data_IF_732741433271
#
_entry.id   IF_732741433271
#
_cell.length_a   1.000
_cell.length_b   1.000
_cell.length_c   1.000
_cell.angle_alpha   90.00
_cell.angle_beta   90.00
_cell.angle_gamma   90.00
#
_symmetry.space_group_name_H-M   'P 1'
#
loop_
_entity.id
_entity.type
_entity.pdbx_description
1 polymer ?
#
# COMPACT_ATOMS: atom_id res chain seq x y z
N UNK A 1 31.06 3.29 -4.90
CA UNK A 1 30.40 2.41 -6.15
C UNK A 1 29.28 1.30 -5.58
N UNK A 2 29.98 0.49 -5.24
CA UNK A 2 29.12 -1.32 -4.74
C UNK A 2 28.32 -0.40 -3.86
N UNK A 3 28.44 -0.39 -2.78
CA UNK A 3 27.82 0.50 -1.59
C UNK A 3 26.52 1.18 -1.98
N UNK A 4 27.28 1.97 -2.84
CA UNK A 4 26.67 3.46 -3.20
C UNK A 4 25.17 2.75 -4.35
N UNK A 5 25.51 1.75 -5.44
CA UNK A 5 24.82 0.58 -6.07
C UNK A 5 23.67 -0.01 -5.12
N UNK A 6 23.81 -0.35 -4.14
CA UNK A 6 23.58 -1.33 -2.88
C UNK A 6 22.60 -0.25 -2.52
N UNK A 7 22.64 0.40 -2.00
CA UNK A 7 22.04 2.00 -1.18
C UNK A 7 20.91 2.47 -2.15
N UNK A 8 21.40 2.89 -3.28
CA UNK A 8 20.40 3.48 -4.52
C UNK A 8 19.31 2.46 -4.20
N UNK A 9 19.70 0.54 -4.77
CA UNK A 9 18.97 -0.18 -4.86
C UNK A 9 18.03 -0.55 -3.60
N UNK A 10 18.62 -0.22 -2.61
CA UNK A 10 17.21 -0.68 -1.39
C UNK A 10 16.62 0.41 -1.12
N UNK A 11 16.78 1.92 -1.23
CA UNK A 11 15.87 2.94 -1.38
C UNK A 11 14.73 2.71 -2.24
N UNK A 12 15.13 2.38 -3.65
CA UNK A 12 13.88 1.78 -4.80
C UNK A 12 13.43 0.89 -3.97
N UNK A 13 13.81 -0.61 -3.88
CA UNK A 13 13.12 -1.40 -2.89
C UNK A 13 12.16 -1.13 -1.75
N UNK A 14 12.68 0.20 -0.84
CA UNK A 14 11.81 0.19 0.33
C UNK A 14 10.63 1.15 -0.44
N UNK A 15 10.91 1.85 -1.23
CA UNK A 15 9.61 2.73 -2.32
C UNK A 15 8.64 1.73 -2.79
N UNK A 16 8.71 0.35 -3.74
CA UNK A 16 8.34 -0.56 -3.89
C UNK A 16 7.16 -1.14 -2.80
N UNK A 17 7.77 -2.01 -1.44
CA UNK A 17 7.18 -2.40 -0.61
C UNK A 17 6.40 -1.18 0.16
N UNK A 18 6.68 0.18 0.54
CA UNK A 18 5.72 0.78 1.31
C UNK A 18 4.65 1.37 -0.06
N UNK A 19 4.68 1.25 -1.40
CA UNK A 19 3.73 1.31 -2.31
C UNK A 19 2.98 -0.22 -2.37
N UNK A 20 3.25 -1.60 -2.20
CA UNK A 20 2.73 -2.62 -2.02
C UNK A 20 1.97 -2.31 -0.39
N UNK A 21 2.13 -1.82 0.57
CA UNK A 21 1.76 -2.16 1.77
C UNK A 21 0.32 -1.30 1.76
N UNK A 22 0.16 -0.33 0.91
CA UNK A 22 -0.71 1.03 1.11
C UNK A 22 -1.49 0.28 0.24
N UNK A 23 -1.39 -0.26 -0.95
CA UNK A 23 -2.60 -1.47 -2.16
C UNK A 23 -2.93 -2.18 -1.03
N UNK A 24 -2.41 -2.96 -0.22
CA UNK A 24 -2.94 -4.27 0.51
C UNK A 24 -3.78 -3.45 2.05
N UNK A 25 -3.62 -2.66 2.49
CA UNK A 25 -4.27 -1.67 3.06
C UNK A 25 -5.80 -1.35 2.44
N UNK A 26 -5.79 -0.64 1.48
CA UNK A 26 -6.63 -0.04 0.91
C UNK A 26 -7.87 -1.68 0.37
N UNK A 27 -7.17 -2.63 0.20
CA UNK A 27 -8.37 -4.43 0.27
C UNK A 27 -9.04 -4.28 1.53
N UNK A 28 -10.41 -4.08 1.42
CA UNK A 28 -11.31 -4.40 2.25
C UNK A 28 -11.35 -5.55 2.71
N UNK A 29 -10.77 -5.74 4.15
CA UNK A 29 -11.13 -7.26 4.87
C UNK A 29 -12.30 -7.18 5.58
N UNK A 30 -13.40 -6.41 5.46
CA UNK A 30 -14.93 -7.07 6.22
C UNK A 30 -14.93 -6.14 7.72
N UNK A 31 -13.23 -5.72 7.91
CA UNK A 31 -13.04 -5.10 9.31
C UNK A 31 -12.92 -3.53 9.09
N UNK A 32 -13.32 -2.50 9.95
CA UNK A 32 -13.15 -1.04 10.35
C UNK A 32 -12.07 -0.83 10.41
N UNK A 33 -11.48 -0.48 9.48
CA UNK A 33 -9.97 -0.02 9.50
C UNK A 33 -10.20 1.84 9.11
N UNK A 34 -9.48 2.60 9.77
CA UNK A 34 -9.13 3.87 9.16
C UNK A 34 -8.61 4.33 8.16
N UNK A 35 -8.24 3.32 7.78
CA UNK A 35 -6.64 3.28 6.29
C UNK A 35 -7.77 2.87 5.07
N UNK A 36 -9.17 2.74 5.27
CA UNK A 36 -9.78 2.37 4.15
C UNK A 36 -10.51 3.96 3.89
N UNK A 37 -10.22 4.86 4.51
CA UNK A 37 -10.63 6.22 3.88
C UNK A 37 -9.34 7.38 3.43
N UNK A 38 -7.87 7.17 3.80
CA UNK A 38 -7.14 7.78 3.81
C UNK A 38 -6.83 8.45 2.53
N UNK A 39 -7.25 7.40 1.21
CA UNK A 39 -7.56 7.85 -0.09
C UNK A 39 -8.65 8.63 -0.82
N UNK A 40 -9.50 8.95 0.13
CA UNK A 40 -10.41 9.68 0.22
C UNK A 40 -10.74 11.01 0.23
N UNK A 41 -10.65 11.81 -0.88
CA UNK A 41 -10.65 13.15 -0.91
C UNK A 41 -11.72 14.04 -1.09
N UNK A 42 -11.72 15.14 -0.36
CA UNK A 42 -12.86 15.75 -0.29
C UNK A 42 -12.46 17.40 -0.90
N UNK A 43 -13.26 17.78 -2.16
CA UNK A 43 -13.21 18.96 -2.54
C UNK A 43 -13.29 20.30 -1.12
N UNK A 44 -12.52 20.76 -0.67
CA UNK A 44 -12.76 21.77 0.58
C UNK A 44 -11.94 23.12 -0.19
N UNK A 45 -12.87 23.85 -0.08
CA UNK A 45 -12.97 25.13 -0.78
C UNK A 45 -11.81 24.92 -2.06
N UNK A 46 -12.04 24.10 -3.00
CA UNK A 46 -10.97 24.29 -4.17
C UNK A 46 -10.59 23.15 -3.92
N UNK A 47 -9.45 22.85 -3.16
CA UNK A 47 -8.75 22.25 -3.02
C UNK A 47 -8.87 20.49 -2.34
N UNK A 48 -8.30 19.48 -3.25
CA UNK A 48 -8.14 18.65 -2.89
C UNK A 48 -7.71 18.15 -1.41
N UNK A 49 -8.25 17.86 -0.65
CA UNK A 49 -7.93 17.42 0.64
C UNK A 49 -8.84 16.21 1.46
N UNK A 50 -7.03 14.95 1.86
CA UNK A 50 -7.87 13.77 2.30
C UNK A 50 -8.75 14.19 3.76
N UNK A 51 -9.53 13.01 3.62
CA UNK A 51 -11.04 13.23 4.90
C UNK A 51 -9.73 13.12 6.15
N UNK A 52 -8.98 12.33 6.33
CA UNK A 52 -8.07 12.30 7.47
C UNK A 52 -7.78 13.49 7.96
N UNK A 53 -7.38 14.53 7.22
CA UNK A 53 -6.76 16.32 7.59
C UNK A 53 -7.62 16.85 7.93
N UNK A 54 -9.03 16.40 7.67
CA UNK A 54 -10.18 17.25 7.82
C UNK A 54 -11.31 16.56 9.12
N UNK A 55 -10.81 15.52 9.49
CA UNK A 55 -12.01 14.66 10.67
C UNK A 55 -11.21 13.85 11.41
N UNK A 56 -11.58 13.79 12.42
CA UNK A 56 -11.12 12.54 13.24
C UNK A 56 -11.89 11.29 13.16
N UNK A 57 -10.99 10.01 12.99
CA UNK A 57 -11.57 8.96 12.30
C UNK A 57 -11.17 8.17 13.15
N UNK A 58 -11.86 6.87 13.95
CA UNK A 58 -11.94 6.56 15.29
C UNK A 58 -12.93 5.02 14.63
N UNK A 59 -12.72 3.96 15.01
CA UNK A 59 -13.48 2.84 14.83
C UNK A 59 -14.12 2.67 16.19
N UNK A 60 -15.40 2.43 16.11
CA UNK A 60 -16.28 2.67 16.69
C UNK A 60 -16.67 1.28 17.12
N UNK A 61 -16.80 0.28 16.68
CA UNK A 61 -17.01 -1.16 16.47
C UNK A 61 -15.83 -2.26 15.25
N UNK A 62 -16.10 -3.31 15.20
CA UNK A 62 -15.56 -4.24 14.23
C UNK A 62 -15.70 -4.19 12.55
N UNK A 63 -16.96 -3.28 12.74
CA UNK A 63 -17.37 -3.09 11.53
C UNK A 63 -17.63 -1.39 10.86
N UNK A 64 -17.81 -0.54 12.47
CA UNK A 64 -18.26 0.45 11.93
C UNK A 64 -17.13 1.74 12.11
N UNK A 65 -16.73 2.24 11.05
CA UNK A 65 -15.66 3.62 11.56
C UNK A 65 -16.83 4.82 11.94
N UNK A 66 -16.44 5.52 13.03
CA UNK A 66 -17.40 6.98 13.23
C UNK A 66 -15.83 8.39 12.96
N UNK A 67 -16.10 9.11 11.96
CA UNK A 67 -15.97 10.25 11.55
C UNK A 67 -16.28 11.61 12.24
N UNK A 68 -15.60 12.01 12.40
CA UNK A 68 -16.24 13.32 13.23
C UNK A 68 -15.26 14.13 12.53
N UNK A 69 -16.31 15.27 11.51
CA UNK A 69 -15.26 16.51 11.22
C UNK A 69 -15.32 17.57 12.26
N UNK A 70 -14.14 18.27 11.51
CA UNK A 70 -13.67 19.54 12.65
C UNK A 70 -14.94 20.66 12.77
N UNK A 71 -15.04 21.10 11.11
CA UNK A 71 -16.12 21.86 10.52
C UNK A 71 -17.26 21.05 10.30
N UNK A 72 -18.42 21.48 10.93
CA UNK A 72 -19.85 21.13 10.82
C UNK A 72 -20.30 21.38 9.42
N UNK A 73 -19.83 21.99 8.53
CA UNK A 73 -20.88 22.38 7.26
C UNK A 73 -19.90 21.47 6.63
N UNK A 74 -18.74 20.52 6.28
CA UNK A 74 -18.32 19.85 5.89
C UNK A 74 -18.67 18.49 5.62
N UNK A 75 -19.52 18.22 6.91
CA UNK A 75 -20.45 16.64 7.45
C UNK A 75 -20.57 16.25 5.35
N UNK A 76 -21.78 17.41 4.83
CA UNK A 76 -22.11 16.49 3.49
C UNK A 76 -21.12 16.65 2.65
N UNK A 77 -19.78 17.28 2.61
CA UNK A 77 -18.93 17.20 1.60
C UNK A 77 -18.19 15.99 2.02
N UNK A 78 -18.05 15.57 2.80
CA UNK A 78 -17.55 13.96 3.41
C UNK A 78 -18.27 12.64 3.15
N UNK A 79 -19.60 13.27 3.21
CA UNK A 79 -20.48 12.16 2.90
C UNK A 79 -20.92 11.73 1.59
N UNK A 80 -20.77 12.66 0.68
CA UNK A 80 -20.25 12.69 -0.95
C UNK A 80 -19.39 11.97 -1.20
N UNK A 81 -18.57 12.46 -0.51
CA UNK A 81 -17.36 11.79 -1.17
C UNK A 81 -17.19 9.97 -0.99
N UNK A 82 -17.26 9.92 0.48
CA UNK A 82 -17.43 8.41 0.85
C UNK A 82 -18.34 7.86 -0.53
N UNK A 83 -19.48 8.48 0.06
CA UNK A 83 -21.03 7.28 -1.50
C UNK A 83 -20.22 7.36 -2.69
N UNK A 84 -19.00 8.42 -3.39
CA UNK A 84 -18.65 8.51 -4.55
C UNK A 84 -17.30 7.34 -4.58
N UNK A 85 -16.65 7.02 -3.26
CA UNK A 85 -15.35 6.51 -3.25
C UNK A 85 -15.69 5.29 -4.24
N UNK A 86 -14.61 3.95 -4.65
CA UNK A 86 -14.99 2.79 -5.04
C UNK A 86 -15.28 1.95 -4.40
N UNK A 87 -14.67 2.38 -2.96
CA UNK A 87 -14.79 1.10 -1.74
C UNK A 87 -16.56 0.71 -1.45
N UNK A 88 -17.13 1.38 -1.92
CA UNK A 88 -18.41 0.90 -2.04
C UNK A 88 -19.34 1.01 -0.43
N UNK A 89 -18.97 1.90 0.10
CA UNK A 89 -18.91 2.19 2.05
C UNK A 89 -20.26 3.03 1.64
N UNK A 90 -20.89 3.31 2.52
CA UNK A 90 -22.65 3.37 2.87
C UNK A 90 -22.09 4.77 4.53
N UNK A 91 -22.57 5.64 4.09
CA UNK A 91 -22.63 6.72 5.50
C UNK A 91 -23.62 6.61 6.21
N UNK A 92 -24.06 6.90 7.55
CA UNK A 92 -24.69 6.84 8.15
C UNK A 92 -24.98 8.72 8.45
N UNK A 93 -25.53 9.45 8.31
CA UNK A 93 -25.28 10.51 9.45
C UNK A 93 -26.03 10.86 9.99
N UNK A 94 -25.68 11.01 11.92
CA UNK A 94 -26.39 11.37 12.91
C UNK A 94 -25.73 12.97 13.47
N UNK A 95 -26.27 13.61 13.62
CA UNK A 95 -25.77 15.40 13.77
C UNK A 95 -24.54 15.14 13.02
N UNK A 96 -23.21 15.86 14.40
CA UNK A 96 -22.06 15.61 13.59
C UNK A 96 -21.45 14.69 13.39
N UNK A 97 -21.39 13.85 13.74
CA UNK A 97 -21.12 12.21 13.33
C UNK A 97 -21.22 11.67 12.17
N UNK A 98 -20.57 10.91 11.47
CA UNK A 98 -20.82 10.40 10.25
C UNK A 98 -20.40 8.66 10.48
N UNK A 99 -21.00 7.87 10.16
CA UNK A 99 -20.90 6.32 10.77
C UNK A 99 -20.83 5.82 9.24
N UNK A 100 -19.72 4.88 8.82
CA UNK A 100 -19.62 4.29 7.93
C UNK A 100 -19.28 3.00 8.29
N UNK A 101 -20.56 1.79 8.13
CA UNK A 101 -20.49 0.45 7.93
C UNK A 101 -20.16 0.16 7.13
N UNK A 102 -18.76 -1.05 7.10
CA UNK A 102 -18.35 -2.00 6.29
C UNK A 102 -18.69 -3.51 6.42
N UNK A 103 -19.44 -3.85 4.71
CA UNK A 103 -20.52 -4.30 5.02
C UNK A 103 -19.77 -6.06 5.07
N UNK A 104 -20.10 -6.96 5.11
CA UNK A 104 -19.39 -8.39 5.56
C UNK A 104 -19.30 -9.05 3.88
N UNK A 105 -17.97 -9.45 4.28
CA UNK A 105 -17.24 -10.36 2.60
C UNK A 105 -17.98 -11.60 2.42
N UNK A 106 -18.70 -11.55 1.21
CA UNK A 106 -19.11 -13.10 0.77
C UNK A 106 -17.99 -13.96 0.84
N UNK A 107 -17.93 -15.53 0.21
CA UNK A 107 -17.09 -16.02 0.32
C UNK A 107 -16.44 -15.94 -1.06
N UNK A 108 -17.02 -15.38 -2.05
CA UNK A 108 -17.27 -14.76 -3.88
C UNK A 108 -15.84 -14.07 -3.56
N UNK A 109 -16.88 -12.55 -2.81
CA UNK A 109 -15.82 -12.00 -2.92
C UNK A 109 -14.37 -11.52 -1.70
N UNK A 110 -14.16 -12.51 -1.00
CA UNK A 110 -13.20 -12.91 -0.14
C UNK A 110 -12.07 -13.48 -1.47
N UNK A 111 -12.57 -14.34 -1.96
CA UNK A 111 -11.29 -15.28 -2.97
C UNK A 111 -11.37 -14.03 -4.21
N UNK A 112 -11.84 -13.19 -4.84
CA UNK A 112 -11.75 -12.05 -5.84
C UNK A 112 -10.49 -11.17 -5.00
N UNK A 113 -10.78 -10.74 -3.83
CA UNK A 113 -9.79 -9.79 -3.35
C UNK A 113 -8.25 -10.52 -2.51
N UNK A 114 -8.61 -11.44 -2.52
CA UNK A 114 -7.27 -12.61 -2.29
C UNK A 114 -6.51 -12.76 -3.45
N UNK A 115 -7.29 -12.69 -4.83
CA UNK A 115 -6.62 -12.31 -6.56
C UNK A 115 -6.35 -11.44 -6.67
N UNK A 116 -6.47 -10.01 -6.10
CA UNK A 116 -6.38 -8.74 -6.39
C UNK A 116 -5.20 -9.20 -5.52
N UNK A 117 -4.91 -8.95 -3.86
CA UNK A 117 -3.88 -9.19 -3.43
C UNK A 117 -2.49 -10.11 -4.26
N UNK A 118 -2.60 -10.82 -5.05
CA UNK A 118 -1.82 -11.95 -5.29
C UNK A 118 -1.62 -11.00 -6.26
N UNK A 119 -1.99 -10.31 -7.42
CA UNK A 119 -2.16 -9.46 -8.27
C UNK A 119 -0.77 -8.34 -8.14
N UNK A 120 -1.10 -7.75 -7.11
CA UNK A 120 -0.18 -6.71 -6.51
C UNK A 120 0.97 -7.12 -6.15
N UNK A 121 1.57 -8.06 -5.34
CA UNK A 121 2.31 -8.79 -4.93
C UNK A 121 3.25 -9.23 -6.13
N UNK A 122 2.37 -10.16 -6.97
CA UNK A 122 3.48 -10.13 -8.33
C UNK A 122 4.02 -9.06 -9.29
N UNK A 123 2.82 -8.11 -9.04
CA UNK A 123 3.70 -6.72 -9.54
C UNK A 123 4.78 -6.16 -8.96
N UNK A 124 4.77 -6.23 -7.72
CA UNK A 124 5.69 -5.74 -6.72
C UNK A 124 6.92 -7.05 -7.03
N UNK A 125 6.44 -7.93 -6.95
CA UNK A 125 8.16 -9.14 -7.53
C UNK A 125 8.55 -8.07 -8.92
N UNK A 126 7.98 -8.27 -10.03
CA UNK A 126 7.72 -7.51 -11.03
C UNK A 126 8.60 -6.57 -10.88
N UNK A 127 8.84 -5.76 -10.40
CA UNK A 127 9.45 -3.92 -10.11
C UNK A 127 10.71 -4.31 -9.06
N UNK A 128 10.32 -5.52 -8.26
CA UNK A 128 12.33 -5.83 -7.90
C UNK A 128 12.88 -6.67 -8.29
N UNK A 129 12.33 -7.57 -9.45
CA UNK A 129 13.62 -7.97 -10.61
C UNK A 129 13.79 -6.80 -11.77
N UNK A 130 13.59 -6.08 -11.61
CA UNK A 130 13.48 -4.89 -12.51
C UNK A 130 14.57 -3.71 -12.21
N UNK A 131 14.61 -3.39 -10.79
CA UNK A 131 15.34 -3.05 -10.04
C UNK A 131 17.25 -4.09 -10.00
N UNK A 132 16.64 -4.93 -10.08
CA UNK A 132 17.81 -5.94 -9.52
C UNK A 132 18.61 -5.73 -10.73
N UNK A 133 17.84 -5.88 -12.39
CA UNK A 133 18.64 -6.06 -13.49
C UNK A 133 19.61 -4.73 -13.95
N UNK A 134 18.44 -3.97 -12.99
CA UNK A 134 19.08 -2.42 -13.30
C UNK A 134 20.46 -2.09 -12.60
N UNK A 135 20.90 -2.63 -11.61
CA UNK A 135 21.61 -2.32 -10.52
C UNK A 135 22.75 -3.24 -10.89
N UNK A 136 22.45 -4.68 -11.59
CA UNK A 136 23.17 -5.55 -12.06
C UNK A 136 24.14 -4.66 -13.40
N UNK A 137 23.26 -3.79 -13.83
CA UNK A 137 23.75 -3.49 -15.50
C UNK A 137 24.55 -1.90 -15.02
N UNK A 138 24.43 -1.22 -14.00
CA UNK A 138 25.20 -0.01 -13.54
C UNK A 138 26.54 -0.78 -12.94
N UNK A 139 26.49 -2.00 -12.36
CA UNK A 139 27.49 -3.01 -11.94
C UNK A 139 28.52 -3.31 -13.36
N UNK A 140 28.10 -3.55 -14.13
CA UNK A 140 28.66 -4.09 -15.58
C UNK A 140 29.42 -3.12 -16.37
N UNK A 141 28.65 -1.72 -16.17
CA UNK A 141 29.14 -0.79 -16.59
C UNK A 141 30.22 -0.35 -15.97
N UNK A 142 30.29 -0.02 -14.62
CA UNK A 142 31.66 0.07 -13.78
C UNK A 142 32.98 -0.88 -13.71
N UNK A 143 32.05 -2.05 -14.07
CA UNK A 143 33.13 -2.99 -14.49
C UNK A 143 34.15 -3.01 -15.91
N UNK A 144 33.30 -2.65 -16.93
CA UNK A 144 33.86 -2.13 -18.19
C UNK A 144 34.67 -0.96 -18.72
N UNK A 145 34.37 0.17 -17.69
CA UNK A 145 34.98 1.25 -17.32
C UNK A 145 36.01 0.81 -16.91
N UNK A 146 36.61 -0.06 -16.38
CA UNK A 146 37.50 -0.32 -15.26
C UNK A 146 38.13 0.17 -13.81
N UNK A 147 36.59 0.74 -13.65
CA UNK A 147 35.96 1.40 -11.78
C UNK A 147 36.31 -0.02 -10.97
N UNK A 148 35.75 -0.97 -11.49
CA UNK A 148 36.09 -2.17 -10.51
C UNK A 148 36.66 -3.65 -10.97
N UNK A 149 36.90 -4.43 -10.03
CA UNK A 149 37.30 -5.82 -10.78
C UNK A 149 36.30 -6.35 -10.90
N UNK A 150 36.62 -7.70 -11.94
CA UNK A 150 36.04 -9.36 -12.18
C UNK A 150 35.40 -9.57 -10.61
N UNK A 151 36.13 -9.88 -9.74
CA UNK A 151 35.83 -10.39 -8.31
C UNK A 151 35.22 -9.22 -7.87
N UNK A 152 34.64 -7.79 -7.78
CA UNK A 152 34.34 -6.90 -7.47
C UNK A 152 32.99 -6.98 -8.08
N UNK A 153 32.60 -6.81 -9.13
CA UNK A 153 31.50 -6.97 -9.86
C UNK A 153 31.41 -8.55 -9.46
N UNK A 154 31.07 -9.68 -9.37
CA UNK A 154 30.85 -11.10 -8.73
C UNK A 154 30.20 -10.84 -7.46
N UNK A 155 31.26 -10.14 -6.84
CA UNK A 155 30.82 -9.91 -5.38
C UNK A 155 29.60 -8.80 -4.96
N UNK A 156 29.89 -7.53 -6.18
CA UNK A 156 27.99 -6.58 -6.27
C UNK A 156 27.09 -7.55 -6.65
N UNK A 157 27.19 -8.38 -7.52
CA UNK A 157 25.88 -9.21 -8.47
C UNK A 157 25.47 -10.12 -6.93
N UNK A 158 26.44 -10.61 -5.93
CA UNK A 158 25.88 -11.56 -5.21
C UNK A 158 25.18 -10.27 -3.89
N UNK A 159 25.59 -9.60 -3.56
CA UNK A 159 25.43 -8.37 -2.96
C UNK A 159 23.91 -8.12 -3.21
N UNK A 160 23.58 -7.92 -4.40
CA UNK A 160 22.15 -7.16 -5.23
C UNK A 160 21.04 -8.70 -5.33
N UNK A 161 21.46 -9.69 -5.55
CA UNK A 161 20.69 -10.67 -5.64
C UNK A 161 20.32 -10.88 -4.09
N UNK A 162 21.32 -11.08 -2.78
CA UNK A 162 20.82 -11.25 -1.63
C UNK A 162 20.16 -10.03 -1.50
N UNK A 163 19.60 -9.13 -1.18
CA UNK A 163 19.31 -7.86 -1.22
C UNK A 163 18.14 -8.24 -2.09
N UNK A 164 17.21 -8.69 -3.05
CA UNK A 164 16.31 -9.31 -3.77
C UNK A 164 15.49 -10.39 -3.49
N UNK A 165 16.15 -11.35 -2.63
CA UNK A 165 15.73 -12.40 -2.22
C UNK A 165 15.20 -12.00 -0.86
N UNK A 166 16.03 -11.14 0.19
CA UNK A 166 15.00 -10.67 1.46
C UNK A 166 14.24 -10.14 1.02
N UNK A 167 14.20 -9.00 -0.02
CA UNK A 167 12.59 -8.13 -0.30
C UNK A 167 11.08 -8.76 -0.56
N UNK A 168 11.71 -9.86 -1.94
CA UNK A 168 10.97 -11.18 -2.15
C UNK A 168 10.06 -11.38 -0.79
N UNK A 169 10.83 -12.15 -0.11
CA UNK A 169 10.25 -12.91 1.13
C UNK A 169 9.47 -11.90 2.31
N UNK A 170 9.84 -10.55 1.99
CA UNK A 170 9.21 -9.30 3.17
C UNK A 170 7.65 -9.20 2.34
N UNK A 171 7.84 -9.26 0.74
CA UNK A 171 6.48 -9.49 -0.19
C UNK A 171 5.44 -10.34 0.27
N UNK A 172 6.39 -11.72 0.43
CA UNK A 172 5.56 -13.25 0.34
C UNK A 172 5.19 -12.66 2.27
N UNK A 173 5.59 -12.41 2.68
CA UNK A 173 4.92 -12.54 4.12
C UNK A 173 3.87 -11.46 4.18
N UNK A 174 4.17 -10.05 3.83
CA UNK A 174 3.28 -9.66 3.56
C UNK A 174 1.45 -9.75 2.98
N UNK A 175 1.58 -10.37 1.63
CA UNK A 175 0.59 -11.31 1.37
C UNK A 175 -0.03 -12.40 2.05
N UNK A 176 0.59 -13.33 2.87
CA UNK A 176 -0.11 -14.11 4.10
C UNK A 176 -0.20 -13.78 4.89
N UNK A 177 -0.19 -12.29 5.22
CA UNK A 177 -0.77 -11.51 6.25
C UNK A 177 -1.62 -10.86 5.85
N UNK A 178 -2.33 -10.85 4.68
CA UNK A 178 -3.18 -9.87 4.14
C UNK A 178 -4.15 -11.40 3.94
N UNK A 179 -3.86 -12.15 3.48
CA UNK A 179 -4.64 -13.58 2.96
C UNK A 179 -5.43 -14.23 4.10
N UNK A 180 -4.60 -13.99 5.24
CA UNK A 180 -5.35 -14.76 6.91
C UNK A 180 -6.00 -13.48 6.81
N UNK A 181 -5.84 -12.25 6.87
CA UNK A 181 -6.73 -11.38 7.83
C UNK A 181 -8.21 -10.95 6.74
N UNK A 182 -8.26 -11.67 5.30
CA UNK A 182 -9.00 -12.03 4.50
C UNK A 182 -10.15 -13.50 4.98
N UNK A 183 -9.44 -14.01 5.81
CA UNK A 183 -9.74 -15.23 6.15
C UNK A 183 -10.65 -15.03 6.93
N UNK A 184 -10.08 -14.76 7.93
CA UNK A 184 -10.39 -14.27 9.03
C UNK A 184 -11.66 -13.93 9.52
N UNK A 185 -13.04 -14.26 10.25
CA UNK A 185 -14.03 -13.76 10.24
C UNK A 185 -14.17 -13.12 11.63
#
# INVERSE_FOLDING_TARGET
MIDETKSETEEQMDKTILSLEKKLQRIRTGRANPSLLESDEVDYYGSSTPISQMSNISVEDARTLSIVPWEKDQVQNIEKAIQSSDIGLQPATSGDVIRVIVPELTEETRKDLIKVAKSEAENSKVALRNQRRDANAMLKEFHNEKEISQDDLRRGEEIIQNLTDNYVSKIDLLLEKKEKDLLEI
#
